data_IF_931968873378
#
_entry.id   IF_931968873378
#
_cell.length_a   1.000
_cell.length_b   1.000
_cell.length_c   1.000
_cell.angle_alpha   90.00
_cell.angle_beta   90.00
_cell.angle_gamma   90.00
#
_symmetry.space_group_name_H-M   'P 1'
#
loop_
_entity.id
_entity.type
_entity.pdbx_description
1 polymer ?
#
# COMPACT_ATOMS: atom_id res chain seq x y z
N UNK A 1 9.14 31.57 -0.02
CA UNK A 1 8.25 31.66 1.40
C UNK A 1 9.32 30.34 2.46
N UNK A 2 9.99 30.77 3.34
CA UNK A 2 11.21 29.57 3.83
C UNK A 2 10.11 28.84 5.10
N UNK A 3 10.14 27.97 5.07
CA UNK A 3 9.99 27.23 5.67
C UNK A 3 10.33 27.02 7.03
N UNK A 4 9.81 27.94 7.85
CA UNK A 4 10.13 28.41 9.57
C UNK A 4 9.25 27.76 10.20
N UNK A 5 9.13 26.49 10.24
CA UNK A 5 8.63 25.80 11.22
C UNK A 5 9.99 24.85 12.13
N UNK A 6 10.06 25.54 13.23
CA UNK A 6 10.55 25.30 14.60
C UNK A 6 9.82 24.16 15.00
N UNK A 7 10.57 23.07 14.72
CA UNK A 7 9.78 21.78 15.06
C UNK A 7 9.96 21.65 16.92
N UNK A 8 8.85 22.71 17.15
CA UNK A 8 9.38 22.64 19.27
C UNK A 8 9.81 21.25 19.39
N UNK A 9 10.76 21.09 20.13
CA UNK A 9 11.72 20.08 21.10
C UNK A 9 10.60 19.13 21.99
N UNK A 10 9.72 20.01 22.62
CA UNK A 10 8.35 18.90 23.44
C UNK A 10 7.87 17.84 22.23
N UNK A 11 8.03 17.69 20.91
CA UNK A 11 7.16 17.14 20.10
C UNK A 11 8.17 15.81 19.61
N UNK A 12 9.50 16.34 19.79
CA UNK A 12 10.25 14.96 19.21
C UNK A 12 9.51 14.01 20.53
N UNK A 13 9.54 13.19 19.27
CA UNK A 13 9.31 11.49 20.30
C UNK A 13 10.54 11.01 21.01
N UNK A 14 10.35 10.10 21.90
CA UNK A 14 11.52 9.87 22.65
C UNK A 14 12.72 9.33 21.63
N UNK A 15 11.85 8.66 20.86
CA UNK A 15 13.06 8.02 20.23
C UNK A 15 14.02 9.16 19.47
N UNK A 16 13.18 10.00 18.59
CA UNK A 16 14.34 11.03 17.79
C UNK A 16 14.96 11.69 19.26
N UNK A 17 14.71 12.34 20.51
CA UNK A 17 15.84 12.41 21.49
C UNK A 17 16.64 11.42 21.78
N UNK A 18 16.30 10.75 21.90
CA UNK A 18 17.43 9.05 22.14
C UNK A 18 18.43 9.65 20.93
N UNK A 19 18.35 9.44 19.91
CA UNK A 19 18.98 9.35 18.61
C UNK A 19 19.54 11.27 18.87
N UNK A 20 19.23 12.01 18.89
CA UNK A 20 19.94 13.43 19.38
C UNK A 20 21.11 13.33 20.38
N UNK A 21 20.90 12.79 21.46
CA UNK A 21 21.59 13.01 22.74
C UNK A 21 22.88 11.66 22.34
N UNK A 22 22.56 10.37 21.34
CA UNK A 22 23.85 9.48 20.94
C UNK A 22 24.42 10.56 20.34
N UNK A 23 23.97 11.44 19.48
CA UNK A 23 24.70 12.27 18.40
C UNK A 23 25.70 13.42 18.75
N UNK A 24 24.74 14.08 20.74
CA UNK A 24 25.58 14.57 21.23
C UNK A 24 26.62 13.94 21.89
N UNK A 25 26.45 12.79 22.70
CA UNK A 25 27.60 12.51 22.79
C UNK A 25 29.04 11.79 22.52
N UNK A 26 28.63 11.22 20.87
CA UNK A 26 29.47 10.87 20.02
C UNK A 26 30.07 12.04 19.69
N UNK A 27 29.71 13.22 19.57
CA UNK A 27 30.16 14.42 19.13
C UNK A 27 30.91 15.09 19.67
N UNK A 28 30.69 15.14 21.44
CA UNK A 28 31.52 15.50 22.33
C UNK A 28 30.71 17.42 22.72
N UNK A 29 29.46 17.21 22.19
CA UNK A 29 28.66 18.73 22.40
C UNK A 29 27.62 18.69 23.48
N UNK A 30 27.24 19.45 24.31
CA UNK A 30 26.10 19.58 24.86
C UNK A 30 25.21 20.55 24.20
N UNK A 31 25.60 21.11 23.23
CA UNK A 31 24.47 22.21 22.63
C UNK A 31 23.39 21.53 21.53
N UNK A 32 22.48 22.03 21.72
CA UNK A 32 21.08 22.22 20.97
C UNK A 32 21.16 22.24 19.34
N UNK A 33 21.33 20.80 18.92
CA UNK A 33 21.74 20.96 17.39
C UNK A 33 20.10 21.40 16.62
N UNK A 34 21.15 22.57 16.03
CA UNK A 34 19.65 22.98 15.13
C UNK A 34 19.32 22.24 13.68
N UNK A 35 18.53 22.54 13.00
CA UNK A 35 18.22 21.17 12.17
C UNK A 35 18.30 22.37 10.62
N UNK A 36 18.58 22.08 9.54
CA UNK A 36 19.56 20.90 9.56
C UNK A 36 20.74 20.93 9.46
N UNK A 37 21.48 22.53 10.00
CA UNK A 37 23.31 22.59 10.01
C UNK A 37 23.96 21.97 10.76
N UNK A 38 23.06 22.12 12.26
CA UNK A 38 23.56 21.77 13.29
C UNK A 38 23.65 19.93 13.29
N UNK A 39 22.66 19.43 12.80
CA UNK A 39 23.03 17.99 12.71
C UNK A 39 23.84 17.65 11.43
N UNK A 40 23.74 18.50 10.86
CA UNK A 40 24.66 17.90 9.65
C UNK A 40 26.78 17.85 9.98
N UNK A 41 26.98 19.06 10.89
CA UNK A 41 27.53 19.00 11.48
C UNK A 41 28.29 18.58 12.84
N UNK A 42 27.56 18.28 13.09
CA UNK A 42 27.88 16.92 13.82
C UNK A 42 28.31 15.69 13.42
N UNK A 43 27.12 15.22 12.40
CA UNK A 43 27.75 14.22 12.02
C UNK A 43 28.74 14.19 11.47
N UNK A 44 29.38 15.15 10.50
CA UNK A 44 30.58 15.26 10.02
C UNK A 44 31.75 15.40 11.19
N UNK A 45 31.37 15.78 12.45
CA UNK A 45 32.18 15.81 13.52
C UNK A 45 32.56 14.35 13.93
N UNK A 46 31.63 13.74 13.92
CA UNK A 46 31.56 11.91 14.44
C UNK A 46 32.78 11.30 13.18
N UNK A 47 32.74 11.75 12.17
CA UNK A 47 33.73 10.93 10.71
C UNK A 47 34.99 11.14 11.12
N UNK A 48 35.51 12.37 11.99
CA UNK A 48 36.87 12.85 12.24
C UNK A 48 37.47 12.65 13.21
N UNK A 49 36.97 11.94 14.34
CA UNK A 49 37.10 11.49 15.45
C UNK A 49 37.86 9.90 15.56
N UNK A 50 38.58 9.90 15.60
CA UNK A 50 38.76 8.55 15.76
C UNK A 50 38.88 8.10 17.47
N UNK A 51 38.33 6.55 17.67
CA UNK A 51 38.45 5.87 18.51
C UNK A 51 38.12 4.21 18.49
N UNK A 52 39.19 3.49 18.32
CA UNK A 52 39.11 2.32 18.26
C UNK A 52 38.34 0.67 18.59
N UNK A 53 37.84 1.14 17.32
CA UNK A 53 36.33 -0.56 17.41
C UNK A 53 36.88 -1.19 16.10
N UNK A 54 37.30 -2.28 15.52
CA UNK A 54 37.84 -2.81 14.67
C UNK A 54 36.10 -2.95 13.67
N UNK A 55 36.53 -2.21 12.76
CA UNK A 55 35.32 -2.41 11.45
C UNK A 55 36.11 -2.18 10.46
N UNK A 56 36.07 -3.68 9.72
CA UNK A 56 36.40 -3.77 8.33
C UNK A 56 36.18 -2.13 7.12
N UNK A 57 37.64 -2.14 6.95
CA UNK A 57 37.92 -0.74 6.18
C UNK A 57 36.93 -0.78 4.48
N UNK A 58 35.58 -0.66 4.53
CA UNK A 58 34.69 -0.46 3.51
C UNK A 58 34.83 1.38 3.01
N UNK A 59 35.40 0.86 2.60
CA UNK A 59 35.09 2.52 1.75
C UNK A 59 33.92 2.58 1.62
N UNK A 60 33.34 3.90 2.08
CA UNK A 60 32.00 4.86 1.59
C UNK A 60 32.05 4.48 0.44
N UNK A 61 30.57 4.21 -0.50
CA UNK A 61 30.56 4.32 -2.00
C UNK A 61 29.18 4.99 -2.25
N UNK A 62 29.00 5.25 -3.05
CA UNK A 62 27.66 6.51 -3.22
C UNK A 62 26.50 5.77 -2.50
N UNK A 63 25.79 4.34 -2.03
CA UNK A 63 24.49 4.57 -1.85
C UNK A 63 24.80 3.73 -0.69
N UNK A 64 24.15 4.25 0.56
CA UNK A 64 24.83 3.45 1.84
C UNK A 64 23.67 2.91 2.43
N UNK A 65 23.67 1.67 2.79
CA UNK A 65 22.45 1.53 3.96
C UNK A 65 23.36 1.46 5.41
N UNK A 66 22.19 2.30 6.38
CA UNK A 66 23.14 2.68 7.54
C UNK A 66 21.10 1.71 9.01
N UNK A 67 21.92 1.37 9.89
CA UNK A 67 21.06 1.19 10.89
C UNK A 67 21.04 2.04 11.55
N UNK A 68 19.83 2.09 12.49
CA UNK A 68 19.24 3.39 13.38
C UNK A 68 20.19 3.78 14.13
N UNK A 69 21.35 3.21 14.72
CA UNK A 69 22.44 4.24 15.41
C UNK A 69 23.44 4.28 14.58
N UNK A 70 23.53 4.33 13.18
CA UNK A 70 24.68 5.02 12.49
C UNK A 70 25.51 4.04 11.85
N UNK A 71 25.28 2.76 12.08
CA UNK A 71 25.81 0.96 11.83
C UNK A 71 25.94 1.47 10.00
N UNK A 72 26.78 1.03 9.76
CA UNK A 72 26.96 1.29 8.28
C UNK A 72 26.76 -0.32 8.05
N UNK A 73 25.51 -0.85 6.93
CA UNK A 73 25.23 -2.32 6.69
C UNK A 73 25.49 -2.90 5.73
N UNK A 74 25.34 -1.97 4.42
CA UNK A 74 25.94 -2.06 3.10
C UNK A 74 26.07 -0.64 2.42
N UNK A 75 27.06 -0.91 1.30
CA UNK A 75 27.28 0.04 0.51
C UNK A 75 28.27 -0.33 -0.71
N UNK A 76 26.95 0.41 -1.73
CA UNK A 76 26.93 0.01 -3.28
C UNK A 76 27.97 1.15 -3.89
N UNK A 77 28.01 1.34 -5.23
CA UNK A 77 27.79 2.25 -6.55
C UNK A 77 26.78 2.70 -6.68
N UNK A 78 26.84 3.67 -7.10
CA UNK A 78 25.50 4.38 -7.97
C UNK A 78 24.85 2.96 -9.07
N UNK A 79 26.13 2.59 -9.99
CA UNK A 79 25.99 1.15 -10.46
C UNK A 79 24.80 -0.17 -9.88
N UNK A 80 26.14 -0.20 -9.15
CA UNK A 80 25.61 -1.37 -7.73
C UNK A 80 24.31 -1.26 -7.28
N UNK A 81 24.14 -0.50 -7.12
CA UNK A 81 22.74 0.24 -6.21
C UNK A 81 21.57 -0.33 -7.46
N UNK A 82 21.42 0.30 -8.32
CA UNK A 82 20.91 0.11 -9.31
C UNK A 82 20.65 -1.46 -10.09
N UNK A 83 21.65 -2.44 -10.04
CA UNK A 83 21.54 -3.30 -10.08
C UNK A 83 21.26 -4.53 -8.98
N UNK A 84 20.60 -4.04 -8.09
CA UNK A 84 20.57 -4.65 -6.93
C UNK A 84 19.14 -5.53 -7.16
N UNK A 85 19.29 -6.74 -7.05
CA UNK A 85 17.62 -7.76 -7.33
C UNK A 85 17.02 -7.53 -6.17
N UNK A 86 17.56 -7.25 -4.76
CA UNK A 86 16.71 -7.22 -3.67
C UNK A 86 17.30 -6.39 -2.31
N UNK A 87 16.88 -5.86 -2.04
CA UNK A 87 17.48 -4.89 -1.03
C UNK A 87 18.00 -5.91 0.13
N UNK A 88 19.47 -5.06 1.24
CA UNK A 88 20.29 -5.63 2.00
C UNK A 88 19.57 -6.50 2.69
N UNK A 89 19.96 -7.37 3.99
CA UNK A 89 18.85 -7.80 4.61
C UNK A 89 18.97 -6.82 5.44
N UNK A 90 18.57 -6.27 6.57
CA UNK A 90 18.19 -5.71 7.54
C UNK A 90 18.48 -6.28 9.21
N UNK A 91 19.32 -5.54 9.78
CA UNK A 91 20.47 -5.70 11.08
C UNK A 91 19.27 -6.38 12.36
N UNK A 92 19.25 -7.51 13.32
CA UNK A 92 18.60 -7.94 13.66
C UNK A 92 18.90 -7.17 15.23
N UNK A 93 18.14 -6.78 16.38
CA UNK A 93 18.19 -6.11 17.21
C UNK A 93 16.90 -6.88 18.08
N UNK A 94 17.52 -6.40 19.80
CA UNK A 94 16.17 -6.97 21.09
C UNK A 94 15.42 -6.07 20.98
N UNK A 95 14.33 -6.62 20.81
CA UNK A 95 13.12 -5.71 21.25
C UNK A 95 12.61 -4.50 19.81
N UNK A 96 13.41 -4.79 18.93
CA UNK A 96 12.80 -4.11 17.54
C UNK A 96 13.08 -5.09 16.23
N UNK A 97 11.82 -4.95 15.54
CA UNK A 97 11.74 -5.78 14.60
C UNK A 97 12.02 -4.64 13.54
N UNK A 98 12.56 -5.04 12.99
CA UNK A 98 13.12 -4.33 11.41
C UNK A 98 11.86 -4.62 10.51
N UNK A 99 11.21 -3.15 9.50
CA UNK A 99 10.43 -3.27 8.91
C UNK A 99 10.63 -2.81 7.67
N UNK A 100 11.54 -2.92 7.13
CA UNK A 100 12.42 -2.89 5.64
C UNK A 100 13.56 -1.20 5.91
N UNK A 101 13.92 -1.16 4.45
CA UNK A 101 14.52 0.09 3.97
C UNK A 101 14.11 1.56 4.23
N UNK A 102 14.18 2.39 4.41
CA UNK A 102 12.93 3.99 4.07
C UNK A 102 13.38 4.21 2.62
N UNK A 103 13.78 3.26 2.02
CA UNK A 103 13.61 3.28 0.42
C UNK A 103 13.72 2.02 -0.21
N UNK A 104 12.27 2.05 -1.40
CA UNK A 104 12.28 0.68 -2.37
C UNK A 104 12.86 0.48 -2.95
N UNK A 105 13.17 -0.88 -3.51
CA UNK A 105 14.12 -1.47 -4.44
C UNK A 105 13.81 -0.04 -6.08
N UNK A 106 12.93 -0.02 -6.17
CA UNK A 106 12.06 0.95 -7.42
C UNK A 106 13.10 1.75 -7.08
N UNK A 107 12.75 2.54 -5.78
CA UNK A 107 13.25 4.27 -5.70
C UNK A 107 14.93 4.30 -5.71
N UNK A 108 15.19 2.94 -5.13
CA UNK A 108 16.85 2.48 -5.48
C UNK A 108 17.66 2.47 -7.17
N UNK A 109 16.65 2.03 -8.14
CA UNK A 109 17.02 1.90 -9.00
C UNK A 109 16.62 3.19 -9.87
N UNK A 110 16.03 4.28 -9.39
CA UNK A 110 15.95 5.34 -9.60
C UNK A 110 16.89 6.87 -9.83
N UNK A 111 17.54 6.10 -9.15
CA UNK A 111 18.59 6.97 -8.15
C UNK A 111 19.41 7.53 -9.54
N UNK A 112 19.69 9.19 -9.36
CA UNK A 112 20.35 9.70 -10.07
C UNK A 112 21.95 10.12 -9.58
N UNK A 113 21.95 10.23 -7.81
CA UNK A 113 22.82 11.04 -7.27
C UNK A 113 23.06 10.16 -5.72
N UNK A 114 24.25 10.27 -4.99
CA UNK A 114 24.19 9.69 -4.04
C UNK A 114 23.98 9.58 -2.87
N UNK A 115 23.07 8.39 -2.89
CA UNK A 115 22.19 8.49 -1.09
C UNK A 115 22.43 7.80 0.35
N UNK A 116 22.02 8.34 1.32
CA UNK A 116 22.00 7.33 2.04
C UNK A 116 20.61 6.62 2.55
N UNK A 117 20.94 5.21 2.88
CA UNK A 117 19.38 5.05 3.15
C UNK A 117 19.32 4.22 4.71
N UNK A 118 18.10 4.58 5.04
CA UNK A 118 18.18 4.23 6.79
C UNK A 118 17.16 3.05 7.25
N UNK A 119 17.49 1.90 7.92
CA UNK A 119 16.66 1.34 8.42
C UNK A 119 15.42 1.68 9.52
N UNK A 120 14.44 1.14 9.20
CA UNK A 120 13.39 1.15 9.66
C UNK A 120 13.01 0.07 10.69
N UNK A 121 12.77 0.84 12.16
CA UNK A 121 11.55 -0.45 12.89
C UNK A 121 10.77 -0.26 13.77
N UNK A 122 9.94 -0.83 14.26
CA UNK A 122 9.35 -0.83 15.37
C UNK A 122 9.72 -1.27 16.71
N UNK A 123 9.37 -0.66 17.74
CA UNK A 123 10.00 -0.93 19.09
C UNK A 123 8.45 -2.48 19.04
N UNK A 124 9.16 -3.57 19.24
CA UNK A 124 8.35 -4.65 19.07
C UNK A 124 8.80 -5.07 20.49
N UNK A 125 7.74 -4.06 21.58
CA UNK A 125 7.15 -4.92 22.80
C UNK A 125 6.08 -5.68 23.09
N UNK A 126 6.04 -5.75 21.77
CA UNK A 126 4.63 -6.66 21.23
C UNK A 126 2.64 -5.85 21.70
N UNK A 127 2.98 -4.56 22.00
CA UNK A 127 2.00 -3.34 22.12
C UNK A 127 1.62 -2.90 21.27
N UNK A 128 0.25 -3.05 20.61
CA UNK A 128 -0.31 -1.97 19.65
C UNK A 128 -0.54 -0.20 20.12
N UNK A 129 -0.72 0.29 19.37
CA UNK A 129 -0.59 1.84 19.85
C UNK A 129 -1.62 2.31 18.77
N UNK A 130 -2.22 3.01 19.11
CA UNK A 130 -3.72 4.04 18.48
C UNK A 130 -3.05 5.26 18.55
N UNK A 131 -2.72 5.98 17.40
CA UNK A 131 -2.39 7.52 18.00
C UNK A 131 -3.90 8.30 17.47
N UNK A 132 -4.13 8.71 18.43
CA UNK A 132 -5.83 9.48 18.19
C UNK A 132 -5.74 11.26 18.76
N UNK A 133 -6.40 12.30 17.40
CA UNK A 133 -6.57 13.56 17.76
C UNK A 133 -8.25 13.75 18.36
N UNK A 134 -8.74 13.83 19.61
CA UNK A 134 -9.84 14.27 20.14
C UNK A 134 -10.21 15.87 19.35
N UNK A 135 -11.22 15.97 19.40
CA UNK A 135 -11.72 17.64 19.46
C UNK A 135 -12.67 17.79 20.60
N UNK A 136 -13.11 19.01 20.21
CA UNK A 136 -14.05 20.08 21.57
C UNK A 136 -15.27 19.32 21.53
N UNK A 137 -15.96 18.61 22.54
CA UNK A 137 -17.45 17.92 22.36
C UNK A 137 -17.26 16.60 21.87
N UNK A 138 -15.90 16.23 22.01
CA UNK A 138 -15.96 14.48 21.37
C UNK A 138 -14.69 13.56 22.22
N UNK A 139 -14.65 13.84 23.68
CA UNK A 139 -13.41 13.41 24.19
C UNK A 139 -13.83 12.15 24.78
N UNK A 140 -15.39 11.35 24.38
CA UNK A 140 -15.42 10.02 25.16
C UNK A 140 -15.55 9.01 24.51
N UNK A 141 -14.24 8.30 23.83
CA UNK A 141 -14.29 7.29 23.28
C UNK A 141 -14.81 5.61 23.66
N UNK A 142 -15.55 4.92 22.85
CA UNK A 142 -15.49 3.09 23.30
C UNK A 142 -14.17 2.60 22.16
N UNK A 143 -13.58 1.43 22.81
CA UNK A 143 -12.63 1.14 21.48
C UNK A 143 -13.46 -0.78 21.83
N UNK A 144 -13.66 -0.85 20.27
CA UNK A 144 -13.78 -2.12 20.06
C UNK A 144 -12.82 -3.27 19.72
N UNK A 145 -12.23 -4.60 20.34
CA UNK A 145 -11.38 -5.57 20.20
C UNK A 145 -11.88 -6.42 20.20
N UNK A 146 -10.89 -7.79 19.51
CA UNK A 146 -11.78 -8.87 19.29
C UNK A 146 -10.38 -9.63 20.38
N UNK A 147 -10.17 -10.35 21.49
CA UNK A 147 -9.72 -10.74 21.98
C UNK A 147 -9.30 -12.35 22.51
N UNK A 148 -8.46 -12.95 22.25
CA UNK A 148 -8.51 -13.93 22.76
C UNK A 148 -7.67 -14.62 23.72
N UNK A 149 -7.42 -14.26 24.55
CA UNK A 149 -7.18 -13.86 25.57
C UNK A 149 -7.31 -12.48 26.96
N UNK A 150 -6.42 -11.83 26.96
CA UNK A 150 -6.55 -10.63 28.13
C UNK A 150 -5.90 -9.30 26.99
N UNK A 151 -6.62 -8.43 26.80
CA UNK A 151 -6.30 -6.87 26.08
C UNK A 151 -6.38 -6.07 27.53
N UNK A 152 -5.42 -5.33 27.91
CA UNK A 152 -5.85 -4.19 28.89
C UNK A 152 -5.27 -2.97 27.83
N UNK A 153 -6.50 -2.22 28.34
CA UNK A 153 -6.67 -0.42 27.26
C UNK A 153 -6.09 0.25 28.25
N UNK A 154 -4.98 0.98 28.27
CA UNK A 154 -3.86 1.57 28.84
C UNK A 154 -4.56 3.24 27.53
N UNK A 155 -4.99 3.69 28.07
CA UNK A 155 -6.08 5.32 27.35
C UNK A 155 -4.72 6.66 27.42
N UNK A 156 -3.43 6.10 27.68
CA UNK A 156 -2.99 7.21 27.77
C UNK A 156 -2.56 8.84 28.29
N UNK A 157 -3.75 8.49 29.02
CA UNK A 157 -4.19 9.93 29.86
C UNK A 157 -3.83 9.82 31.74
N UNK A 158 -3.43 8.51 32.26
CA UNK A 158 -2.85 8.56 33.06
C UNK A 158 -4.00 7.98 34.22
N UNK A 159 -5.53 7.66 33.23
CA UNK A 159 -6.26 6.85 34.40
C UNK A 159 -5.84 5.25 34.28
N UNK A 160 -6.89 4.93 35.05
CA UNK A 160 -7.08 3.56 35.59
C UNK A 160 -7.14 2.78 33.86
N UNK A 161 -6.32 1.77 33.66
CA UNK A 161 -6.75 0.61 32.11
C UNK A 161 -8.21 -0.04 32.25
N UNK A 162 -8.69 0.03 31.04
CA UNK A 162 -9.98 -1.03 30.97
C UNK A 162 -8.92 -2.35 30.71
N UNK A 163 -9.93 -3.80 30.90
CA UNK A 163 -9.66 -4.76 30.82
C UNK A 163 -10.79 -5.57 30.01
N UNK A 164 -10.34 -6.43 28.82
CA UNK A 164 -11.22 -7.17 27.43
C UNK A 164 -10.73 -8.36 27.99
N UNK A 165 -11.64 -9.02 27.89
CA UNK A 165 -11.43 -10.77 27.98
C UNK A 165 -12.34 -11.29 26.88
N UNK A 166 -11.84 -12.05 26.24
CA UNK A 166 -12.54 -13.12 24.93
C UNK A 166 -11.69 -14.41 24.77
N UNK A 167 -12.80 -15.36 24.23
CA UNK A 167 -12.23 -16.68 23.67
C UNK A 167 -12.35 -16.54 22.30
N UNK A 168 -11.89 -15.56 21.57
CA UNK A 168 -12.24 -15.55 19.96
C UNK A 168 -11.66 -13.99 19.14
N UNK A 169 -10.78 -14.13 18.09
CA UNK A 169 -10.25 -13.17 17.59
C UNK A 169 -11.42 -12.73 16.68
N UNK A 170 -12.41 -13.35 16.61
CA UNK A 170 -13.52 -12.64 15.67
C UNK A 170 -14.75 -12.15 16.34
N UNK A 171 -14.99 -11.86 17.74
CA UNK A 171 -15.48 -12.14 18.62
C UNK A 171 -15.66 -10.14 19.22
N UNK A 172 -16.09 -8.91 18.97
CA UNK A 172 -15.82 -7.73 19.25
C UNK A 172 -16.19 -7.36 20.92
N UNK A 173 -15.34 -7.26 21.70
CA UNK A 173 -15.54 -6.44 22.90
C UNK A 173 -15.30 -5.26 22.83
N UNK A 174 -16.66 -4.33 23.57
CA UNK A 174 -16.20 -3.03 23.53
C UNK A 174 -15.84 -2.30 25.51
N UNK A 175 -14.70 -2.06 25.04
CA UNK A 175 -14.42 -0.39 26.60
C UNK A 175 -16.21 0.01 27.01
N UNK A 176 -15.96 0.20 28.06
CA UNK A 176 -16.84 1.41 28.47
C UNK A 176 -16.61 2.59 27.55
N UNK A 177 -17.54 3.65 27.99
CA UNK A 177 -16.71 4.91 27.38
C UNK A 177 -15.80 5.04 28.32
N UNK A 178 -14.91 6.00 27.51
CA UNK A 178 -13.53 6.77 28.21
C UNK A 178 -14.00 7.68 28.17
N UNK A 179 -13.74 8.73 29.13
CA UNK A 179 -14.13 10.12 28.98
C UNK A 179 -12.67 11.03 29.37
N UNK A 180 -11.99 11.18 28.05
CA UNK A 180 -10.72 12.09 28.72
C UNK A 180 -11.36 13.32 29.14
N UNK A 181 -10.40 14.27 30.00
CA UNK A 181 -10.67 15.33 30.19
C UNK A 181 -10.84 16.66 29.65
N UNK A 182 -10.16 16.40 28.52
CA UNK A 182 -9.26 17.39 27.15
C UNK A 182 -9.48 16.97 25.82
N UNK A 183 -9.95 17.97 24.88
CA UNK A 183 -9.13 17.57 23.71
C UNK A 183 -8.36 17.49 23.25
N UNK A 184 -7.20 16.98 22.54
CA UNK A 184 -5.59 16.42 21.91
C UNK A 184 -5.20 15.49 21.66
N UNK A 185 -4.25 15.18 21.37
CA UNK A 185 -3.53 13.61 21.42
C UNK A 185 -3.53 12.75 22.21
N UNK A 186 -3.50 11.44 22.16
CA UNK A 186 -3.19 10.81 22.87
C UNK A 186 -3.15 9.34 22.38
N UNK A 187 -2.11 8.98 22.71
CA UNK A 187 -2.06 6.94 22.85
C UNK A 187 -2.68 6.46 22.94
N UNK A 188 -3.46 5.87 23.12
CA UNK A 188 -4.01 4.21 23.24
C UNK A 188 -2.65 2.95 23.21
N UNK A 189 -2.62 2.68 24.27
CA UNK A 189 -1.82 1.45 24.18
C UNK A 189 -2.32 0.44 24.58
N UNK A 190 -2.53 -1.02 23.71
CA UNK A 190 -2.68 -2.22 23.96
C UNK A 190 -1.94 -3.11 24.29
N UNK A 191 -1.93 -3.77 25.57
CA UNK A 191 -0.81 -4.70 25.81
C UNK A 191 -1.88 -6.08 25.95
N UNK A 192 -1.41 -7.45 25.16
CA UNK A 192 -2.39 -8.38 24.79
C UNK A 192 -1.54 -9.61 25.44
N UNK A 193 -2.47 -10.39 26.38
CA UNK A 193 -1.76 -11.48 26.75
C UNK A 193 -2.49 -12.77 25.89
N UNK A 194 -1.98 -13.44 25.25
CA UNK A 194 -2.87 -14.05 24.31
C UNK A 194 -2.76 -13.59 23.08
N UNK A 195 -3.87 -13.91 22.10
CA UNK A 195 -3.85 -13.00 20.40
C UNK A 195 -4.94 -12.04 20.55
N UNK A 196 -5.33 -10.86 19.45
CA UNK A 196 -6.03 -9.88 19.21
C UNK A 196 -6.23 -10.05 17.70
N UNK A 197 -7.62 -9.70 17.52
CA UNK A 197 -8.03 -9.23 16.00
C UNK A 197 -8.39 -8.22 16.26
N UNK A 198 -8.65 -7.21 15.07
CA UNK A 198 -9.45 -5.96 14.90
C UNK A 198 -10.66 -6.53 13.86
N UNK A 199 -11.88 -5.69 14.17
CA UNK A 199 -12.95 -6.34 13.29
C UNK A 199 -14.28 -5.24 13.62
N UNK A 200 -14.52 -5.07 12.40
CA UNK A 200 -15.56 -4.27 12.48
C UNK A 200 -16.95 -4.43 11.89
N UNK A 201 -18.29 -3.62 12.26
CA UNK A 201 -19.26 -4.43 11.56
C UNK A 201 -20.03 -3.51 10.11
N UNK A 202 -20.20 -4.10 9.27
CA UNK A 202 -20.59 -3.68 7.81
C UNK A 202 -21.69 -3.63 7.86
N UNK A 203 -22.49 -3.43 8.86
CA UNK A 203 -24.00 -3.03 8.94
C UNK A 203 -24.56 -1.92 8.30
N UNK A 204 -25.96 -1.40 7.21
CA UNK A 204 -26.20 -0.76 6.76
C UNK A 204 -26.16 0.92 7.41
N UNK A 205 -26.21 0.81 8.71
CA UNK A 205 -26.64 2.15 9.65
C UNK A 205 -25.00 2.31 10.03
N UNK A 206 -23.87 2.67 9.48
CA UNK A 206 -23.13 3.17 9.45
C UNK A 206 -21.48 2.53 10.59
N UNK A 207 -21.43 1.39 9.40
CA UNK A 207 -20.35 0.47 9.86
C UNK A 207 -19.20 1.05 10.76
N UNK A 208 -18.85 0.34 11.34
CA UNK A 208 -18.22 0.24 13.09
C UNK A 208 -16.36 0.19 13.20
N UNK A 209 -15.89 1.32 12.63
CA UNK A 209 -14.61 1.38 13.12
C UNK A 209 -14.16 1.05 14.22
N UNK A 210 -13.25 0.13 14.80
CA UNK A 210 -12.87 0.48 15.99
C UNK A 210 -12.87 1.03 17.11
N UNK A 211 -13.35 2.47 16.44
CA UNK A 211 -13.10 3.33 17.98
C UNK A 211 -14.97 4.01 17.65
N UNK A 212 -15.59 4.02 18.67
CA UNK A 212 -16.93 4.58 18.38
C UNK A 212 -17.48 5.58 19.39
N UNK A 213 -18.48 6.27 19.09
CA UNK A 213 -19.04 6.69 20.69
C UNK A 213 -20.80 5.98 21.13
N UNK A 214 -20.88 6.12 22.29
CA UNK A 214 -22.45 5.32 23.18
C UNK A 214 -23.39 5.33 22.95
N UNK A 215 -23.52 6.65 22.01
CA UNK A 215 -25.20 7.16 21.82
C UNK A 215 -25.73 6.16 20.72
N UNK A 216 -27.02 5.57 21.09
CA UNK A 216 -27.29 4.70 19.91
C UNK A 216 -28.08 5.60 18.58
N UNK A 217 -28.79 7.08 19.00
CA UNK A 217 -29.55 7.85 18.70
C UNK A 217 -28.37 8.86 17.68
N UNK A 218 -27.04 8.93 18.11
CA UNK A 218 -26.85 9.98 16.58
C UNK A 218 -25.98 9.10 15.92
N UNK A 219 -25.60 9.40 14.87
CA UNK A 219 -25.47 8.84 13.15
C UNK A 219 -23.35 9.89 13.40
N UNK A 220 -23.03 9.88 14.46
CA UNK A 220 -22.21 10.64 14.70
C UNK A 220 -20.90 9.87 14.63
N UNK A 221 -21.17 8.53 14.44
CA UNK A 221 -19.94 7.29 13.92
C UNK A 221 -18.75 8.00 12.97
N UNK A 222 -19.05 8.51 12.25
CA UNK A 222 -17.86 9.40 11.57
C UNK A 222 -17.04 10.42 12.02
N UNK A 223 -17.11 11.03 13.13
CA UNK A 223 -16.66 11.67 13.90
C UNK A 223 -15.48 10.67 14.54
N UNK A 224 -15.00 10.08 15.26
CA UNK A 224 -13.86 9.63 15.93
C UNK A 224 -13.27 8.18 14.98
N UNK A 225 -13.66 8.52 13.64
CA UNK A 225 -13.35 7.63 12.63
C UNK A 225 -11.81 8.76 11.80
N UNK A 226 -11.93 10.12 12.01
CA UNK A 226 -10.97 11.20 11.79
C UNK A 226 -10.43 11.36 12.77
N UNK A 227 -10.45 10.65 13.79
CA UNK A 227 -9.31 10.62 15.03
C UNK A 227 -8.41 10.05 15.18
N UNK A 228 -8.49 9.06 13.86
CA UNK A 228 -7.75 7.88 13.92
C UNK A 228 -6.47 8.12 13.22
N UNK A 229 -5.49 9.20 13.52
CA UNK A 229 -3.84 9.14 12.60
C UNK A 229 -3.00 8.39 12.79
N UNK A 230 -2.68 7.41 13.34
CA UNK A 230 -1.54 6.56 12.84
C UNK A 230 -2.25 5.44 13.51
N UNK A 231 -1.79 3.96 13.47
CA UNK A 231 -1.49 2.81 13.97
C UNK A 231 -0.32 2.28 13.99
N UNK A 232 0.46 1.38 14.99
CA UNK A 232 1.40 0.61 15.10
C UNK A 232 0.56 -1.00 15.78
N UNK A 233 0.71 -1.44 15.05
CA UNK A 233 0.34 -2.69 14.96
C UNK A 233 1.30 -4.04 15.87
N UNK A 234 0.59 -4.30 16.91
CA UNK A 234 2.05 -5.13 17.81
C UNK A 234 1.37 -6.73 17.22
N UNK A 235 3.08 -7.22 17.44
CA UNK A 235 2.76 -8.88 17.22
C UNK A 235 1.87 -9.57 17.78
N UNK A 236 1.15 -9.46 18.44
CA UNK A 236 0.17 -10.10 19.15
C UNK A 236 -0.98 -10.45 18.66
N UNK A 237 -1.23 -9.54 16.88
CA UNK A 237 -2.17 -9.05 16.50
C UNK A 237 -2.42 -10.24 15.22
N UNK A 238 -3.28 -11.04 14.57
CA UNK A 238 -3.41 -11.96 14.10
C UNK A 238 -4.40 -11.81 12.60
N UNK A 239 -5.17 -11.10 13.03
CA UNK A 239 -5.92 -10.41 11.99
C UNK A 239 -6.72 -9.02 12.10
N UNK A 240 -6.82 -8.29 10.68
CA UNK A 240 -7.33 -7.10 10.25
C UNK A 240 -8.50 -7.64 9.89
N UNK A 241 -10.09 -7.86 10.71
CA UNK A 241 -10.86 -8.23 9.74
C UNK A 241 -11.83 -7.62 9.23
N UNK A 242 -12.85 -8.08 8.72
CA UNK A 242 -14.32 -7.04 7.89
C UNK A 242 -14.38 -5.28 8.46
N UNK A 243 -14.01 -4.27 7.63
CA UNK A 243 -14.45 -2.93 8.09
C UNK A 243 -13.30 -2.73 9.26
N UNK A 244 -12.36 -3.42 9.72
CA UNK A 244 -12.26 -2.72 11.10
C UNK A 244 -11.58 -1.41 10.87
N UNK A 245 -10.82 -0.95 9.80
CA UNK A 245 -10.58 0.52 9.85
C UNK A 245 -11.14 1.32 8.92
N UNK A 246 -12.41 0.63 8.56
CA UNK A 246 -13.66 1.10 7.51
C UNK A 246 -14.07 2.86 7.76
N UNK A 247 -13.42 3.69 6.61
CA UNK A 247 -13.71 5.34 7.31
C UNK A 247 -12.98 5.65 7.62
N UNK A 248 -11.46 5.47 8.44
CA UNK A 248 -10.39 5.80 9.06
C UNK A 248 -9.93 6.76 8.21
N UNK A 249 -10.60 8.31 7.84
CA UNK A 249 -10.13 9.05 7.27
C UNK A 249 -9.08 9.34 7.16
N UNK A 250 -8.51 9.96 8.21
CA UNK A 250 -7.39 11.06 8.91
C UNK A 250 -6.13 9.56 9.21
N UNK A 251 -6.65 8.48 9.21
CA UNK A 251 -5.80 7.37 8.76
C UNK A 251 -4.29 7.30 8.23
N UNK A 252 -3.49 7.82 8.43
CA UNK A 252 -2.00 8.44 7.20
C UNK A 252 -1.03 7.12 7.65
N UNK A 253 -0.70 6.83 7.94
CA UNK A 253 0.14 5.69 8.30
C UNK A 253 -0.65 4.39 9.41
N UNK A 254 0.08 3.13 8.90
CA UNK A 254 -0.19 1.97 9.78
C UNK A 254 1.01 1.15 9.23
N UNK A 255 1.34 0.70 9.95
CA UNK A 255 2.44 -0.61 10.24
C UNK A 255 1.90 -2.07 10.74
N UNK A 256 1.65 -3.10 9.84
CA UNK A 256 1.12 -4.37 10.41
C UNK A 256 2.10 -5.15 10.19
N UNK A 257 2.58 -6.40 11.10
CA UNK A 257 3.12 -7.06 11.82
C UNK A 257 3.17 -8.23 11.12
N UNK A 258 4.65 -8.98 10.88
CA UNK A 258 4.18 -10.11 9.94
C UNK A 258 3.39 -11.56 10.87
N UNK A 259 2.65 -11.40 11.74
CA UNK A 259 2.12 -12.46 12.91
C UNK A 259 0.50 -11.91 12.29
N UNK A 260 -0.06 -10.78 10.87
CA UNK A 260 -0.91 -10.92 10.56
C UNK A 260 -1.51 -11.89 9.62
N UNK A 261 -2.13 -12.53 9.43
CA UNK A 261 -2.46 -13.64 8.39
C UNK A 261 -3.42 -13.18 8.03
N UNK A 262 -4.70 -12.37 7.99
CA UNK A 262 -5.62 -11.74 7.18
C UNK A 262 -5.74 -10.68 6.78
N UNK A 263 -6.05 -9.83 5.86
CA UNK A 263 -6.61 -8.74 5.80
C UNK A 263 -8.12 -9.08 4.78
N UNK A 264 -9.05 -8.82 5.60
CA UNK A 264 -10.35 -9.28 5.00
C UNK A 264 -11.21 -8.58 4.22
N UNK A 265 -12.23 -8.33 3.58
CA UNK A 265 -13.42 -7.05 3.27
C UNK A 265 -13.61 -5.92 4.04
N UNK A 266 -13.55 -4.98 2.88
CA UNK A 266 -13.34 -3.58 3.13
C UNK A 266 -12.25 -2.96 4.65
N UNK A 267 -11.66 -3.91 4.96
CA UNK A 267 -10.33 -3.35 6.22
C UNK A 267 -9.81 -2.01 6.16
N UNK A 268 -9.60 -1.64 5.03
CA UNK A 268 -8.91 0.23 5.13
C UNK A 268 -10.40 0.38 3.72
N UNK A 269 -10.94 0.42 3.58
CA UNK A 269 -12.35 1.03 2.35
C UNK A 269 -11.80 2.15 3.13
N UNK A 270 -11.94 3.43 2.71
CA UNK A 270 -12.20 4.76 2.84
C UNK A 270 -11.30 5.63 3.76
N UNK A 271 -9.83 4.87 3.97
CA UNK A 271 -8.81 5.18 4.08
C UNK A 271 -7.95 6.16 3.67
N UNK A 272 -8.39 7.50 3.45
CA UNK A 272 -8.66 8.48 1.90
C UNK A 272 -6.67 8.98 2.41
N UNK A 273 -6.42 8.63 3.54
CA UNK A 273 -4.95 9.86 3.93
C UNK A 273 -3.67 8.60 4.29
N UNK A 274 -4.12 7.13 3.35
CA UNK A 274 -2.91 6.41 3.66
C UNK A 274 -2.11 6.76 2.32
N UNK A 275 -0.66 7.09 2.50
CA UNK A 275 0.06 6.86 1.28
C UNK A 275 1.02 5.94 1.10
N UNK A 276 0.93 4.99 2.25
CA UNK A 276 2.11 3.71 1.81
C UNK A 276 1.24 2.84 2.47
N UNK A 277 1.47 1.29 2.37
CA UNK A 277 1.61 0.46 3.64
C UNK A 277 2.15 -0.99 2.60
N UNK A 278 2.68 -1.76 3.55
CA UNK A 278 3.12 -2.86 3.22
C UNK A 278 2.03 -4.34 3.82
N UNK A 279 2.09 -5.09 2.70
CA UNK A 279 0.86 -6.53 3.19
C UNK A 279 2.54 -7.79 3.73
N UNK A 280 2.26 -8.07 4.64
CA UNK A 280 3.09 -9.25 5.52
C UNK A 280 3.28 -10.60 4.52
N UNK A 281 4.32 -11.10 4.91
CA UNK A 281 4.19 -12.32 4.29
C UNK A 281 3.29 -13.40 4.48
N UNK A 282 2.57 -13.60 5.74
CA UNK A 282 1.63 -13.86 5.97
C UNK A 282 0.28 -14.17 5.56
N UNK A 283 -0.07 -12.85 4.53
CA UNK A 283 -1.63 -12.77 4.13
C UNK A 283 -1.46 -13.24 2.77
N UNK A 284 -2.44 -14.12 2.49
CA UNK A 284 -2.54 -14.91 1.01
C UNK A 284 -3.43 -14.31 -0.08
N UNK A 285 -4.49 -13.13 0.76
CA UNK A 285 -5.56 -12.79 -0.22
C UNK A 285 -5.42 -11.41 -0.17
N UNK A 286 -5.47 -10.07 -0.89
CA UNK A 286 -6.49 -9.18 -0.58
C UNK A 286 -7.56 -9.12 -0.84
N UNK A 287 -8.10 -8.94 -0.06
CA UNK A 287 -9.69 -9.37 -0.21
C UNK A 287 -10.53 -8.37 -0.71
N UNK A 288 -12.10 -8.49 -0.77
CA UNK A 288 -13.03 -7.39 -1.57
C UNK A 288 -13.02 -5.85 -1.07
N UNK A 289 -13.01 -4.95 -1.70
CA UNK A 289 -13.05 -3.94 -1.00
C UNK A 289 -11.59 -3.56 -0.33
N UNK A 290 -10.84 -4.28 0.14
CA UNK A 290 -10.18 -4.15 1.63
C UNK A 290 -9.09 -2.76 0.90
N UNK A 291 -8.63 -1.99 -0.16
CA UNK A 291 -8.40 -0.89 -0.10
C UNK A 291 -9.37 0.39 -1.34
N UNK A 292 -9.95 -0.18 -0.91
CA UNK A 292 -11.47 0.99 -1.84
C UNK A 292 -11.44 2.19 -1.06
N UNK A 293 -11.01 3.01 -2.66
CA UNK A 293 -11.68 4.33 -2.05
C UNK A 293 -10.58 4.92 -1.27
N UNK A 294 -9.02 4.76 -0.57
CA UNK A 294 -7.71 4.67 -0.32
C UNK A 294 -7.15 6.10 -1.07
N UNK A 295 -7.55 6.85 -1.22
CA UNK A 295 -7.53 8.41 -2.70
C UNK A 295 -5.96 8.48 -2.72
N UNK A 296 -5.45 8.49 -1.39
CA UNK A 296 -3.42 9.15 -1.07
C UNK A 296 -2.74 7.96 -1.42
N UNK A 297 -3.38 7.04 -1.32
CA UNK A 297 -2.51 5.35 -1.40
C UNK A 297 -1.65 5.53 -3.09
N UNK A 298 0.00 5.82 -2.88
CA UNK A 298 0.89 6.00 -4.02
C UNK A 298 1.98 4.95 -3.98
N UNK A 299 1.67 4.44 -3.02
CA UNK A 299 2.47 2.80 -3.49
C UNK A 299 1.98 1.58 -2.54
N UNK A 300 2.04 0.87 -2.67
CA UNK A 300 2.18 -0.62 -1.82
C UNK A 300 2.84 -1.91 -2.27
N UNK A 301 3.26 -2.65 -1.11
CA UNK A 301 4.26 -3.63 -1.25
C UNK A 301 3.46 -4.68 -0.72
N UNK A 302 3.35 -5.62 -1.82
CA UNK A 302 2.78 -7.17 -1.60
C UNK A 302 3.42 -8.23 -1.35
N UNK A 303 3.14 -8.81 -0.51
CA UNK A 303 4.58 -10.15 -0.55
C UNK A 303 4.43 -11.28 -1.35
N UNK A 304 5.35 -12.03 -1.87
CA UNK A 304 4.87 -13.26 -2.81
C UNK A 304 3.87 -14.27 -2.28
N UNK A 305 3.07 -14.29 -1.17
CA UNK A 305 2.27 -15.26 -0.38
C UNK A 305 0.86 -15.00 -1.04
N UNK A 306 0.56 -13.73 -1.93
CA UNK A 306 -0.50 -13.46 -2.22
C UNK A 306 -0.43 -14.09 -3.24
N UNK A 307 -2.15 -15.00 -3.36
CA UNK A 307 -2.24 -15.44 -4.50
C UNK A 307 -3.67 -15.03 -5.46
N UNK A 308 -4.07 -13.94 -4.64
CA UNK A 308 -5.77 -13.58 -5.17
C UNK A 308 -5.91 -11.89 -4.96
N UNK A 309 -6.28 -11.04 -6.17
CA UNK A 309 -6.61 -9.81 -5.79
C UNK A 309 -8.33 -9.60 -6.10
N UNK A 310 -9.15 -9.69 -4.84
CA UNK A 310 -10.69 -9.83 -4.66
C UNK A 310 -11.01 -8.54 -5.50
N UNK A 311 -12.15 -8.48 -5.55
CA UNK A 311 -13.54 -7.78 -6.56
C UNK A 311 -12.95 -6.09 -5.66
N UNK A 312 -13.12 -5.03 -6.52
CA UNK A 312 -12.98 -3.21 -5.88
C UNK A 312 -11.61 -3.43 -5.05
N UNK A 313 -10.89 -4.21 -4.84
CA UNK A 313 -9.70 -4.11 -3.59
C UNK A 313 -8.56 -2.92 -3.97
N UNK A 314 -8.55 -2.12 -5.00
CA UNK A 314 -8.16 -0.87 -5.10
C UNK A 314 -8.80 -0.02 -5.67
N UNK A 315 -9.87 -0.41 -5.83
CA UNK A 315 -11.27 0.84 -6.85
C UNK A 315 -11.11 1.84 -6.01
N UNK A 316 -10.60 3.05 -7.06
CA UNK A 316 -10.55 4.48 -6.62
C UNK A 316 -9.20 5.10 -6.25
N UNK A 317 -8.05 3.86 -5.95
CA UNK A 317 -6.53 4.31 -5.39
C UNK A 317 -6.28 5.98 -6.22
N UNK A 318 -6.86 6.31 -6.38
CA UNK A 318 -6.61 7.60 -7.31
C UNK A 318 -4.95 8.39 -7.48
N UNK A 319 -4.45 7.97 -6.58
CA UNK A 319 -2.97 8.31 -6.45
C UNK A 319 -1.92 7.21 -6.54
N UNK A 320 -2.16 5.84 -6.80
CA UNK A 320 -1.60 4.73 -7.13
C UNK A 320 -0.94 4.79 -8.64
N UNK A 321 0.46 5.09 -8.67
CA UNK A 321 1.18 5.17 -9.70
C UNK A 321 1.81 3.97 -10.36
N UNK A 322 1.91 2.82 -9.26
CA UNK A 322 2.37 1.82 -10.01
C UNK A 322 2.43 0.96 -8.59
N UNK A 323 2.46 -0.60 -9.42
CA UNK A 323 2.16 -1.89 -8.11
C UNK A 323 2.63 -3.11 -8.84
N UNK A 324 3.38 -3.60 -8.01
CA UNK A 324 3.80 -4.59 -8.66
C UNK A 324 2.59 -5.86 -8.10
N UNK A 325 2.66 -6.88 -9.12
CA UNK A 325 1.52 -7.92 -8.73
C UNK A 325 2.83 -9.03 -8.22
N UNK A 326 2.52 -9.72 -7.62
CA UNK A 326 3.50 -10.81 -7.29
C UNK A 326 3.18 -12.12 -8.42
N UNK A 327 4.17 -13.10 -8.40
CA UNK A 327 3.92 -14.05 -9.26
C UNK A 327 2.94 -15.22 -9.18
N UNK A 328 2.82 -15.42 -8.34
CA UNK A 328 1.50 -16.38 -7.19
C UNK A 328 0.19 -15.82 -7.48
N UNK A 329 0.42 -14.43 -8.21
CA UNK A 329 -1.23 -14.31 -8.10
C UNK A 329 -2.04 -14.82 -9.54
N UNK A 330 -2.94 -15.66 -9.47
CA UNK A 330 -3.67 -16.25 -10.16
C UNK A 330 -5.13 -15.84 -10.64
N UNK A 331 -5.46 -15.02 -9.80
CA UNK A 331 -6.96 -13.83 -10.51
C UNK A 331 -6.85 -12.46 -9.89
N UNK A 332 -7.31 -11.65 -10.84
CA UNK A 332 -8.00 -10.39 -10.81
C UNK A 332 -8.79 -9.93 -10.77
N UNK A 333 -9.48 -10.19 -9.87
CA UNK A 333 -11.22 -9.86 -9.98
C UNK A 333 -11.68 -8.85 -10.44
N UNK A 334 -13.33 -8.14 -10.47
CA UNK A 334 -13.65 -7.44 -11.21
C UNK A 334 -13.27 -6.20 -10.72
N UNK A 335 -13.07 -4.70 -10.97
CA UNK A 335 -13.19 -3.51 -11.04
C UNK A 335 -11.76 -3.39 -9.67
N UNK A 336 -11.10 -4.45 -9.97
CA UNK A 336 -9.81 -4.63 -8.83
C UNK A 336 -8.93 -3.04 -8.91
N UNK A 337 -8.79 -2.55 -9.96
CA UNK A 337 -8.30 -1.46 -10.23
C UNK A 337 -8.79 0.08 -10.90
N UNK A 338 -10.46 -0.40 -10.75
CA UNK A 338 -11.48 0.47 -11.33
C UNK A 338 -10.89 2.08 -10.97
N UNK A 339 -10.87 3.37 -11.32
CA UNK A 339 -10.40 4.52 -10.97
C UNK A 339 -9.15 4.71 -10.55
N UNK A 340 -7.83 3.81 -10.73
CA UNK A 340 -6.66 3.78 -10.69
C UNK A 340 -6.13 5.45 -11.45
N UNK A 341 -6.52 6.02 -11.43
CA UNK A 341 -6.30 7.57 -12.46
C UNK A 341 -4.96 7.37 -12.77
N UNK A 342 -4.11 7.56 -11.49
CA UNK A 342 -2.45 7.88 -11.77
C UNK A 342 -1.68 6.54 -12.17
N UNK A 343 -2.30 5.31 -11.86
CA UNK A 343 -1.10 4.00 -13.14
C UNK A 343 -0.66 4.15 -13.86
N UNK A 344 0.27 4.06 -14.02
CA UNK A 344 1.21 4.25 -15.33
C UNK A 344 1.73 2.84 -16.23
N UNK A 345 2.06 1.91 -15.50
CA UNK A 345 2.09 0.65 -16.06
C UNK A 345 1.57 -0.33 -14.82
N UNK A 346 1.63 -1.33 -15.38
CA UNK A 346 0.68 -2.96 -14.81
C UNK A 346 1.74 -3.85 -15.64
N UNK A 347 2.13 -5.16 -15.30
CA UNK A 347 2.43 -6.59 -15.36
C UNK A 347 1.77 -7.55 -14.94
N UNK A 348 0.36 -8.08 -15.52
CA UNK A 348 -0.23 -9.38 -15.21
C UNK A 348 0.66 -10.76 -15.21
N UNK A 349 0.67 -11.34 -13.81
CA UNK A 349 1.47 -11.96 -13.95
C UNK A 349 0.75 -13.84 -14.78
N UNK A 350 2.07 -14.93 -14.57
CA UNK A 350 1.49 -15.58 -15.54
C UNK A 350 0.52 -16.97 -14.79
N UNK A 351 -0.24 -16.44 -13.54
CA UNK A 351 -0.69 -17.55 -13.21
C UNK A 351 -2.02 -16.83 -13.68
N UNK A 352 -2.45 -15.45 -14.19
CA UNK A 352 -3.41 -15.37 -14.40
C UNK A 352 -4.51 -15.55 -15.92
N UNK A 353 -5.52 -15.94 -15.67
CA UNK A 353 -5.81 -16.87 -17.00
C UNK A 353 -7.27 -15.88 -17.47
N UNK A 354 -7.31 -14.64 -16.97
CA UNK A 354 -8.63 -13.97 -17.20
C UNK A 354 -8.31 -12.26 -16.96
N UNK A 355 -8.54 -11.38 -17.80
CA UNK A 355 -8.73 -10.09 -17.18
C UNK A 355 -10.05 -9.46 -17.00
N UNK A 356 -10.77 -9.67 -16.04
CA UNK A 356 -12.17 -9.54 -15.33
C UNK A 356 -12.43 -7.90 -15.79
N UNK A 357 -14.25 -8.24 -15.46
CA UNK A 357 -15.20 -6.60 -15.51
C UNK A 357 -14.50 -5.77 -15.41
N UNK A 358 -14.52 -4.53 -15.67
CA UNK A 358 -14.19 -3.34 -15.44
C UNK A 358 -12.62 -3.72 -14.80
N UNK A 359 -11.47 -4.42 -14.86
CA UNK A 359 -10.65 -4.42 -13.91
C UNK A 359 -9.66 -3.30 -14.21
N UNK A 360 -9.47 -2.40 -15.17
CA UNK A 360 -8.39 -1.19 -15.29
C UNK A 360 -9.49 -0.53 -15.60
N UNK A 361 -10.82 -0.53 -16.24
CA UNK A 361 -11.80 0.60 -15.78
C UNK A 361 -11.27 1.81 -15.70
N UNK A 362 -11.16 3.05 -16.43
CA UNK A 362 -10.70 4.42 -16.01
C UNK A 362 -9.37 5.04 -15.44
N UNK A 363 -8.26 3.50 -16.02
CA UNK A 363 -6.97 3.77 -15.11
C UNK A 363 -6.60 5.09 -16.20
N UNK A 364 -7.12 6.37 -16.27
CA UNK A 364 -6.05 7.59 -17.47
C UNK A 364 -5.23 7.37 -17.86
N UNK A 365 -3.96 7.10 -16.89
CA UNK A 365 -2.49 7.47 -16.65
C UNK A 365 -1.88 6.12 -17.49
N UNK A 366 -2.29 5.11 -17.65
CA UNK A 366 -2.05 3.48 -18.32
C UNK A 366 -1.47 4.00 -19.38
N UNK A 367 -0.32 4.04 -19.43
CA UNK A 367 0.11 3.64 -20.86
C UNK A 367 0.69 2.56 -21.33
N UNK A 368 1.08 1.30 -20.84
CA UNK A 368 1.29 0.13 -20.85
C UNK A 368 1.04 -0.73 -19.73
N UNK A 369 0.88 -2.08 -20.15
CA UNK A 369 0.53 -3.23 -19.97
C UNK A 369 0.66 -4.29 -20.44
N UNK A 370 1.61 -5.30 -19.62
CA UNK A 370 2.14 -6.56 -20.11
C UNK A 370 0.63 -7.60 -19.93
N UNK A 371 0.72 -8.29 -20.48
CA UNK A 371 -0.78 -9.09 -20.80
C UNK A 371 0.51 -10.78 -20.53
N UNK A 372 -0.03 -11.40 -19.69
CA UNK A 372 0.87 -12.78 -19.75
C UNK A 372 -0.16 -13.62 -20.60
N UNK A 373 0.84 -14.89 -21.26
CA UNK A 373 0.44 -15.66 -22.30
C UNK A 373 -0.61 -16.26 -21.52
N UNK A 374 -0.99 -16.55 -20.28
CA UNK A 374 -2.20 -17.57 -19.64
C UNK A 374 -3.36 -17.01 -19.98
N UNK A 375 -3.36 -15.90 -19.64
CA UNK A 375 -4.57 -15.04 -20.28
C UNK A 375 -5.97 -15.26 -21.67
N UNK A 376 -6.73 -15.85 -21.12
CA UNK A 376 -7.62 -16.94 -22.45
C UNK A 376 -8.82 -15.59 -22.35
N UNK A 377 -9.25 -14.51 -21.86
CA UNK A 377 -10.55 -13.54 -22.09
C UNK A 377 -9.74 -12.39 -21.24
N UNK A 378 -10.43 -11.54 -22.31
CA UNK A 378 -10.89 -10.09 -21.71
C UNK A 378 -12.34 -9.51 -21.71
N UNK A 379 -12.81 -9.30 -20.29
CA UNK A 379 -13.86 -9.49 -19.92
C UNK A 379 -14.39 -8.27 -20.26
N UNK A 380 -15.89 -7.90 -19.85
CA UNK A 380 -16.55 -6.20 -20.33
C UNK A 380 -15.64 -5.35 -19.53
N UNK A 381 -15.35 -4.05 -20.16
CA UNK A 381 -15.02 -3.30 -20.31
C UNK A 381 -13.79 -3.14 -19.35
N UNK A 382 -12.59 -4.51 -19.40
CA UNK A 382 -11.76 -4.44 -18.69
C UNK A 382 -10.79 -3.20 -18.86
N UNK A 383 -10.58 -2.23 -20.09
CA UNK A 383 -9.68 -1.12 -20.06
C UNK A 383 -10.76 -0.39 -20.92
N UNK A 384 -11.99 -0.07 -20.39
CA UNK A 384 -12.55 1.33 -20.61
C UNK A 384 -12.26 2.27 -20.12
N UNK A 385 -11.51 3.65 -21.23
CA UNK A 385 -11.34 4.48 -20.71
C UNK A 385 -10.35 4.82 -20.48
N UNK A 386 -9.30 3.75 -20.85
CA UNK A 386 -7.61 3.64 -20.84
C UNK A 386 -7.79 4.83 -21.56
N UNK A 387 -7.40 6.10 -21.13
CA UNK A 387 -7.28 6.98 -22.27
C UNK A 387 -5.56 7.37 -22.97
N UNK A 388 -4.80 6.64 -22.23
CA UNK A 388 -3.32 6.72 -22.40
C UNK A 388 -2.72 5.62 -22.73
N UNK A 389 -3.00 4.41 -22.92
CA UNK A 389 -2.59 3.35 -23.43
C UNK A 389 -2.13 3.33 -24.76
N UNK A 390 -1.00 3.27 -25.08
CA UNK A 390 0.15 3.46 -26.35
C UNK A 390 -0.18 2.36 -27.17
N UNK A 391 -0.15 1.08 -27.00
CA UNK A 391 0.03 -0.19 -27.36
C UNK A 391 -0.43 -1.25 -26.28
N UNK A 392 -1.06 -2.05 -26.88
CA UNK A 392 -0.91 -2.98 -26.50
C UNK A 392 -0.91 -4.30 -27.33
N UNK A 393 -0.19 -5.34 -26.99
CA UNK A 393 0.01 -7.06 -27.32
C UNK A 393 -0.68 -7.91 -26.89
N UNK A 394 -1.77 -8.28 -27.35
CA UNK A 394 -2.57 -9.41 -27.00
C UNK A 394 -2.63 -10.63 -27.04
N UNK A 395 -2.19 -11.63 -26.17
CA UNK A 395 -1.32 -12.80 -25.95
C UNK A 395 -2.05 -14.02 -26.85
N UNK A 396 -1.84 -14.99 -27.87
CA UNK A 396 -2.28 -15.61 -28.78
C UNK A 396 -3.18 -16.92 -28.22
N UNK A 397 -2.90 -16.82 -26.63
CA UNK A 397 -3.82 -17.78 -26.00
C UNK A 397 -5.25 -16.71 -25.59
N UNK A 398 -5.84 -15.68 -25.90
CA UNK A 398 -6.48 -14.90 -26.23
C UNK A 398 -7.57 -15.41 -26.93
N UNK A 399 -8.99 -16.13 -26.79
CA UNK A 399 -9.84 -16.86 -27.62
C UNK A 399 -11.28 -15.61 -27.36
N UNK A 400 -11.30 -14.85 -26.48
CA UNK A 400 -12.11 -13.90 -26.48
C UNK A 400 -12.09 -12.77 -25.95
N UNK A 401 -12.94 -11.40 -26.52
CA UNK A 401 -12.85 -9.82 -25.52
C UNK A 401 -14.28 -9.79 -26.08
N UNK A 402 -14.52 -8.97 -24.82
CA UNK A 402 -15.63 -8.93 -24.52
C UNK A 402 -16.05 -7.40 -24.43
N UNK A 403 -17.38 -6.94 -24.41
CA UNK A 403 -18.20 -6.00 -24.94
C UNK A 403 -17.57 -4.73 -24.09
N UNK A 404 -17.07 -3.48 -24.66
CA UNK A 404 -16.35 -2.59 -24.93
C UNK A 404 -15.09 -2.68 -23.87
N UNK A 405 -14.46 -3.68 -24.10
CA UNK A 405 -13.44 -4.08 -23.55
C UNK A 405 -12.26 -2.79 -23.69
N UNK A 406 -12.39 -2.84 -24.53
CA UNK A 406 -11.03 -1.20 -25.19
C UNK A 406 -11.59 -0.17 -25.65
N UNK A 407 -13.12 -0.04 -25.19
CA UNK A 407 -14.00 1.22 -25.43
C UNK A 407 -13.29 2.53 -25.08
N UNK A 408 -13.25 3.48 -25.80
CA UNK A 408 -12.77 5.28 -25.50
C UNK A 408 -11.04 4.78 -25.62
N UNK A 409 -10.44 3.57 -25.77
CA UNK A 409 -9.15 3.90 -25.61
C UNK A 409 -8.03 4.85 -26.59
N UNK A 410 -8.54 6.06 -26.75
CA UNK A 410 -7.94 7.08 -27.82
C UNK A 410 -6.90 6.95 -28.23
N UNK A 411 -5.60 6.79 -27.51
CA UNK A 411 -4.53 7.03 -27.57
C UNK A 411 -3.48 5.72 -28.36
N UNK A 412 -4.32 4.69 -28.83
CA UNK A 412 -3.94 3.36 -28.79
C UNK A 412 -3.29 3.49 -30.55
N UNK A 413 -2.25 3.42 -30.52
CA UNK A 413 -1.38 3.49 -32.16
C UNK A 413 -1.66 2.16 -32.87
N UNK A 414 -1.59 0.82 -32.05
CA UNK A 414 -1.82 -0.72 -32.56
C UNK A 414 -2.41 -1.62 -31.43
N UNK A 415 -3.36 -2.36 -31.92
CA UNK A 415 -3.85 -3.65 -31.15
C UNK A 415 -2.90 -5.09 -31.76
N UNK A 416 -1.72 -5.57 -31.39
CA UNK A 416 -0.71 -6.64 -31.83
C UNK A 416 -1.66 -8.04 -31.06
N UNK A 417 -1.87 -8.55 -32.19
CA UNK A 417 -2.30 -9.89 -32.63
C UNK A 417 -1.52 -10.79 -33.60
N UNK A 418 -0.23 -10.54 -33.84
CA UNK A 418 0.42 -10.76 -35.15
C UNK A 418 0.99 -12.26 -34.10
N UNK A 419 0.68 -12.96 -33.20
CA UNK A 419 0.77 -14.18 -32.99
C UNK A 419 -0.65 -15.06 -32.91
N UNK A 420 -1.90 -14.52 -33.14
CA UNK A 420 -2.55 -15.41 -33.64
C UNK A 420 -2.72 -16.36 -34.35
N UNK A 421 -3.23 -17.49 -34.05
CA UNK A 421 -3.06 -18.77 -35.14
C UNK A 421 -4.65 -19.14 -35.79
N UNK A 422 -5.75 -18.21 -34.59
CA UNK A 422 -7.10 -18.37 -35.14
C UNK A 422 -7.54 -17.25 -34.67
N UNK A 423 -9.09 -16.19 -35.15
CA UNK A 423 -9.87 -14.89 -34.67
C UNK A 423 -10.41 -15.15 -33.53
N UNK A 424 -10.02 -14.27 -32.60
CA UNK A 424 -10.67 -14.51 -31.32
C UNK A 424 -12.21 -13.65 -31.54
N UNK A 425 -13.31 -14.47 -30.76
CA UNK A 425 -14.18 -14.19 -30.58
C UNK A 425 -14.31 -12.87 -29.85
N UNK A 426 -15.67 -11.68 -30.74
CA UNK A 426 -15.29 -9.96 -30.44
C UNK A 426 -16.96 -10.35 -30.28
N UNK A 427 -16.86 -9.90 -28.33
CA UNK A 427 -18.70 -9.93 -28.14
C UNK A 427 -19.65 -8.93 -29.40
N UNK A 428 -18.86 -7.92 -29.36
CA UNK A 428 -19.65 -6.69 -29.82
C UNK A 428 -18.96 -5.83 -30.27
N UNK A 429 -19.35 -4.78 -31.59
CA UNK A 429 -19.27 -3.90 -31.99
C UNK A 429 -18.54 -2.96 -30.91
N UNK A 430 -19.10 -2.82 -29.92
CA UNK A 430 -18.52 -1.77 -28.64
C UNK A 430 -16.66 -1.76 -28.49
N UNK A 431 -16.65 -3.26 -28.45
CA UNK A 431 -15.07 -3.48 -27.79
C UNK A 431 -14.12 -2.43 -27.85
N UNK A 432 -13.91 -1.68 -29.27
CA UNK A 432 -13.14 -1.04 -29.60
C UNK A 432 -13.47 0.41 -30.00
N UNK A 433 -14.79 0.56 -29.53
CA UNK A 433 -15.16 2.21 -29.79
C UNK A 433 -14.66 3.11 -29.55
N UNK A 434 -14.31 4.08 -30.06
CA UNK A 434 -13.46 5.36 -30.10
C UNK A 434 -12.09 5.00 -30.15
N UNK A 435 -11.65 3.56 -30.98
CA UNK A 435 -10.43 3.78 -31.74
C UNK A 435 -9.79 4.88 -32.71
N UNK A 436 -8.50 5.37 -32.31
CA UNK A 436 -7.81 6.27 -33.23
C UNK A 436 -8.16 6.23 -34.99
N UNK A 437 -8.14 7.28 -35.62
CA UNK A 437 -8.36 6.91 -37.17
C UNK A 437 -7.17 6.35 -37.87
N UNK A 438 -6.28 6.54 -36.91
CA UNK A 438 -4.81 5.96 -37.74
C UNK A 438 -4.44 4.66 -36.93
N UNK A 439 -4.91 4.58 -35.78
CA UNK A 439 -5.11 2.98 -35.00
C UNK A 439 -4.87 1.88 -35.81
N UNK A 440 -3.66 1.06 -36.26
CA UNK A 440 -4.02 -0.48 -36.77
C UNK A 440 -4.21 -1.71 -35.61
N UNK A 441 -4.91 -2.22 -36.03
CA UNK A 441 -5.04 -3.72 -35.40
C UNK A 441 -4.43 -4.97 -36.33
N UNK A 442 -2.96 -5.22 -35.65
CA UNK A 442 -2.05 -5.92 -36.53
C UNK A 442 -2.53 -7.20 -36.37
N UNK A 443 -2.33 -7.89 -37.34
CA UNK A 443 -2.77 -9.84 -37.63
C UNK A 443 -2.05 -10.37 -38.31
N UNK A 444 -1.92 -11.55 -38.47
CA UNK A 444 -0.97 -12.71 -39.15
C UNK A 444 -1.37 -12.15 -40.53
N UNK A 445 -0.82 -11.71 -41.49
CA UNK A 445 -0.78 -11.61 -42.70
C UNK A 445 -1.44 -12.66 -43.62
N UNK A 446 -1.40 -14.22 -43.42
CA UNK A 446 -2.40 -15.13 -43.72
C UNK A 446 -3.77 -15.24 -42.97
N UNK A 447 -4.25 -14.82 -41.96
CA UNK A 447 -5.82 -14.53 -41.93
C UNK A 447 -6.15 -13.03 -41.82
N UNK A 448 -5.66 -11.77 -42.11
CA UNK A 448 -5.90 -10.91 -42.55
C UNK A 448 -7.79 -11.38 -43.48
N UNK A 449 -8.14 -11.92 -44.23
CA UNK A 449 -9.21 -11.57 -44.84
C UNK A 449 -10.39 -12.45 -44.03
N UNK A 450 -9.72 -13.56 -43.23
CA UNK A 450 -10.91 -14.01 -41.77
C UNK A 450 -11.05 -13.43 -40.90
N UNK A 451 -10.10 -12.44 -40.29
CA UNK A 451 -10.63 -11.38 -39.74
C UNK A 451 -11.66 -10.23 -39.85
N UNK A 452 -11.29 -9.87 -41.26
CA UNK A 452 -12.57 -9.17 -42.09
C UNK A 452 -13.71 -9.20 -42.12
N UNK A 453 -13.78 -10.93 -41.93
CA UNK A 453 -15.26 -11.06 -42.32
C UNK A 453 -15.63 -11.54 -41.17
N UNK A 454 -14.58 -11.67 -39.79
CA UNK A 454 -15.46 -12.54 -38.63
C UNK A 454 -16.45 -11.66 -38.04
N UNK A 455 -17.41 -11.87 -37.76
CA UNK A 455 -18.33 -11.04 -36.58
C UNK A 455 -18.20 -10.29 -35.96
N UNK A 456 -18.69 -9.05 -35.45
CA UNK A 456 -17.78 -8.05 -35.14
C UNK A 456 -16.96 -7.07 -35.64
N UNK A 457 -15.83 -8.23 -35.83
CA UNK A 457 -14.48 -8.03 -36.39
C UNK A 457 -14.83 -6.62 -37.59
N UNK A 458 -15.46 -7.36 -38.63
CA UNK A 458 -15.77 -6.38 -40.13
C UNK A 458 -16.33 -5.05 -39.80
N UNK A 459 -16.82 -4.55 -38.49
CA UNK A 459 -16.82 -2.77 -38.02
C UNK A 459 -15.11 -2.34 -38.28
N UNK A 460 -14.18 -3.09 -37.90
CA UNK A 460 -12.86 -2.64 -38.12
C UNK A 460 -12.41 -2.82 -39.00
N UNK A 461 -12.72 -3.45 -40.48
CA UNK A 461 -12.05 -3.83 -41.01
C UNK A 461 -10.99 -2.73 -41.72
N UNK A 462 -11.41 -1.74 -42.00
CA UNK A 462 -10.14 -0.23 -42.26
C UNK A 462 -9.09 -0.46 -41.32
N UNK A 463 -9.22 -1.23 -40.14
CA UNK A 463 -8.09 -0.88 -39.16
C UNK A 463 -7.05 -2.35 -39.00
N UNK A 464 -7.73 -3.05 -40.11
CA UNK A 464 -6.75 -4.41 -39.91
C UNK A 464 -5.83 -4.37 -40.62
N UNK A 465 -4.79 -4.72 -40.22
CA UNK A 465 -3.48 -4.84 -40.82
C UNK A 465 -3.12 -6.29 -40.88
N UNK A 466 -2.05 -7.02 -41.66
CA UNK A 466 -1.40 -8.03 -41.94
C UNK A 466 0.34 -7.67 -41.73
N UNK A 467 0.52 -8.44 -40.70
CA UNK A 467 2.08 -8.09 -40.43
C UNK A 467 2.74 -9.41 -40.33
#
# INVERSE_FOLDING_TARGET
MALDKVVDSAVLDAGMKSVADAIRAKAGTTDLLAWPDGFKAAVEGIQTGGGGGSTSDVAMKDVNFYDYDGTLVASYTLAEAQALTTLPDGPTHDGLTFQGWNWSLEKIHALTHPMNVGAMYITDDGKTRIYIRLEEGRTSPMLGVCPNGTVTVDWGDGTTPDILTGTSTTTVKWTPNHAYAAPGEYVIKLTVNGKMGFYGNSSSSGGSAILRYSSASDNRNYVYRNSIEKIEIGSSVTRIADSAFYNCYSLSLITIPKGVTMITDNAFNGCYSITSITIPKGVTSIASNAFRSCYSLASITIANSVTSIADSAFQGCYSLTSITIPNGVTSIWSNAFYNCYSLTSITIPNGVTSIADSAFRSCYSLTSITIANSVTRIADSAFYNCYSLASITIPDGVTSIADSAFRFCYSVAFYDFSNHTSVPTLASTNAFNGISVDCQIRVPASLVDAWKAATNWSTYANYIVGV
#
